data_IF_603316502723
#
_entry.id   IF_603316502723
#
_cell.length_a   1.000
_cell.length_b   1.000
_cell.length_c   1.000
_cell.angle_alpha   90.00
_cell.angle_beta   90.00
_cell.angle_gamma   90.00
#
_symmetry.space_group_name_H-M   'P 1'
#
loop_
_entity.id
_entity.type
_entity.pdbx_description
1 polymer ?
#
# COMPACT_ATOMS: atom_id res chain seq x y z
N UNK A 1 7.60 -3.21 -10.61
CA UNK A 1 7.52 -2.09 -9.65
C UNK A 1 7.83 -3.05 -8.28
N UNK A 2 8.22 -2.36 -6.88
CA UNK A 2 8.04 -3.11 -5.57
C UNK A 2 6.59 -3.87 -5.19
N UNK A 3 5.91 -2.91 -5.80
CA UNK A 3 4.11 -3.69 -5.66
C UNK A 3 4.36 -4.73 -6.16
N UNK A 4 4.34 -5.23 -7.66
CA UNK A 4 4.18 -6.05 -8.19
C UNK A 4 5.11 -7.38 -7.98
N UNK A 5 6.16 -7.07 -7.64
CA UNK A 5 7.04 -8.03 -6.61
C UNK A 5 6.43 -8.48 -5.21
N UNK A 6 5.75 -7.72 -4.13
CA UNK A 6 5.28 -7.99 -3.06
C UNK A 6 4.22 -8.24 -3.16
N UNK A 7 3.01 -8.21 -4.46
CA UNK A 7 2.00 -9.14 -4.46
C UNK A 7 2.45 -10.84 -5.41
N UNK A 8 3.24 -10.78 -6.29
CA UNK A 8 3.62 -12.10 -7.05
C UNK A 8 4.52 -12.69 -5.71
N UNK A 9 5.23 -12.29 -4.43
CA UNK A 9 5.37 -13.03 -3.40
C UNK A 9 4.71 -13.21 -1.97
N UNK A 10 3.03 -12.91 -2.75
CA UNK A 10 2.17 -13.20 -1.37
C UNK A 10 1.97 -12.41 -0.56
N UNK A 11 2.39 -11.02 -0.16
CA UNK A 11 2.14 -10.09 0.77
C UNK A 11 1.01 -9.59 0.07
N UNK A 12 0.60 -9.47 1.43
CA UNK A 12 -0.95 -8.54 1.62
C UNK A 12 -0.90 -7.58 2.01
N UNK A 13 -0.31 -7.20 2.42
CA UNK A 13 -0.10 -5.41 2.80
C UNK A 13 1.82 -5.14 2.56
N UNK A 14 2.30 -3.77 1.99
CA UNK A 14 3.64 -2.93 2.08
C UNK A 14 3.43 -2.11 2.99
N UNK A 15 4.23 -2.35 3.70
CA UNK A 15 4.29 -0.53 4.84
C UNK A 15 5.61 -0.15 4.87
N UNK A 16 5.72 1.38 4.01
CA UNK A 16 7.01 2.27 3.97
C UNK A 16 7.04 3.27 5.35
N UNK A 17 8.20 3.85 6.18
CA UNK A 17 8.48 4.34 6.76
C UNK A 17 8.65 6.17 6.04
N UNK A 18 8.29 6.77 6.35
CA UNK A 18 9.13 8.04 5.74
C UNK A 18 8.94 8.91 6.93
N UNK A 19 9.57 10.38 6.97
CA UNK A 19 9.45 11.60 7.34
C UNK A 19 8.64 12.65 6.74
N UNK A 20 7.51 13.31 7.60
CA UNK A 20 6.76 14.20 6.94
C UNK A 20 7.27 15.14 6.14
N UNK A 21 8.04 15.08 5.81
CA UNK A 21 8.77 16.39 5.29
C UNK A 21 9.78 16.50 3.82
N UNK A 22 9.47 14.81 3.65
CA UNK A 22 10.28 14.41 2.53
C UNK A 22 9.19 13.96 1.60
N UNK A 23 8.88 14.86 0.98
CA UNK A 23 7.53 15.37 0.07
C UNK A 23 8.06 14.42 -1.27
N UNK A 24 8.92 14.35 -1.94
CA UNK A 24 9.26 13.63 -2.72
C UNK A 24 8.99 11.83 -2.30
N UNK A 25 8.58 11.55 -1.16
CA UNK A 25 8.23 10.37 -0.88
C UNK A 25 7.13 10.17 -0.44
N UNK A 26 6.64 11.10 -0.09
CA UNK A 26 4.85 10.98 -0.22
C UNK A 26 4.24 11.03 -1.53
N UNK A 27 4.72 12.57 -2.08
CA UNK A 27 4.19 12.27 -3.82
C UNK A 27 4.03 11.29 -4.39
N UNK A 28 5.43 10.22 -4.13
CA UNK A 28 5.59 9.00 -4.70
C UNK A 28 4.04 7.79 -3.91
N UNK A 29 4.20 8.03 -2.46
CA UNK A 29 3.53 6.63 -2.13
C UNK A 29 1.45 7.29 -2.08
N UNK A 30 1.08 8.25 -2.60
CA UNK A 30 -0.11 9.13 -2.94
C UNK A 30 -0.16 8.51 -4.19
N UNK A 31 0.79 8.26 -5.15
CA UNK A 31 0.91 8.00 -6.61
C UNK A 31 0.66 6.47 -6.92
N UNK A 32 1.18 6.12 -5.50
CA UNK A 32 1.01 4.36 -5.59
C UNK A 32 -0.19 3.67 -5.38
N UNK A 33 -1.10 5.10 -4.64
CA UNK A 33 -2.48 4.23 -3.96
C UNK A 33 -2.09 3.78 -2.47
N UNK A 34 -1.28 4.41 -1.59
CA UNK A 34 -0.99 3.91 -0.48
C UNK A 34 -1.62 4.90 0.71
N UNK A 35 -2.15 4.31 1.49
CA UNK A 35 -2.47 5.00 2.64
C UNK A 35 -2.11 5.82 3.29
N UNK A 36 -2.00 6.86 3.80
CA UNK A 36 -0.66 8.11 4.42
C UNK A 36 -1.68 8.38 5.93
N UNK A 37 -0.95 7.57 7.17
CA UNK A 37 -1.16 7.59 8.74
C UNK A 37 0.53 8.42 8.46
N UNK A 38 -0.31 9.83 9.56
CA UNK A 38 0.79 10.47 9.74
C UNK A 38 0.62 10.58 11.38
N UNK A 39 1.86 10.45 11.89
CA UNK A 39 1.91 9.78 13.49
C UNK A 39 1.81 11.52 13.77
N UNK A 40 0.52 12.05 15.10
CA UNK A 40 0.32 13.12 15.51
C UNK A 40 1.72 13.75 16.62
N UNK A 41 2.67 12.71 17.03
CA UNK A 41 3.84 12.93 18.08
C UNK A 41 4.81 13.12 17.69
N UNK A 42 4.93 12.23 16.19
CA UNK A 42 6.35 12.21 15.45
C UNK A 42 6.21 12.82 14.25
N UNK A 43 7.59 13.20 13.88
CA UNK A 43 7.68 13.84 12.63
C UNK A 43 7.52 12.40 11.49
N UNK A 44 7.47 11.19 11.71
CA UNK A 44 7.04 9.63 11.08
C UNK A 44 5.62 9.31 10.36
N UNK A 45 5.72 9.18 9.27
CA UNK A 45 4.72 8.86 8.36
C UNK A 45 4.79 7.19 7.98
N UNK A 46 3.96 7.01 8.05
CA UNK A 46 3.42 5.63 7.76
C UNK A 46 2.56 4.98 7.00
N UNK A 47 2.75 4.52 5.32
CA UNK A 47 2.11 4.13 4.49
C UNK A 47 1.86 3.18 4.27
N UNK A 48 0.90 2.47 4.08
CA UNK A 48 -0.10 0.92 4.03
C UNK A 48 -0.45 1.29 2.29
N UNK A 49 0.39 0.20 1.61
CA UNK A 49 -0.30 -0.27 0.24
C UNK A 49 -0.77 -1.54 0.61
N UNK A 50 -1.95 -1.74 0.24
CA UNK A 50 -2.56 -3.04 -0.15
C UNK A 50 -2.68 -3.47 -1.44
N UNK A 51 -2.10 -4.07 -2.12
CA UNK A 51 -2.30 -4.79 -3.28
C UNK A 51 -3.48 -5.22 -3.59
N UNK A 52 -4.45 -4.48 -4.63
CA UNK A 52 -5.91 -4.54 -4.51
C UNK A 52 -6.44 -5.87 -5.00
N UNK A 53 -7.68 -6.27 -3.82
CA UNK A 53 -7.74 -7.72 -3.62
C UNK A 53 -8.12 -7.89 -5.24
N UNK A 54 -7.81 -8.62 -5.21
CA UNK A 54 -8.24 -9.63 -7.01
C UNK A 54 -9.82 -9.62 -6.67
N UNK A 55 -11.14 -9.54 -7.35
CA UNK A 55 -12.40 -9.69 -6.68
C UNK A 55 -12.37 -10.98 -6.60
N UNK A 56 -13.18 -11.68 -5.36
CA UNK A 56 -13.18 -12.91 -5.35
C UNK A 56 -14.31 -13.71 -6.77
N UNK A 57 -13.75 -14.76 -7.13
CA UNK A 57 -13.96 -15.56 -8.05
C UNK A 57 -15.39 -15.54 -7.95
N UNK A 58 -16.10 -15.20 -9.18
CA UNK A 58 -17.98 -15.28 -9.14
C UNK A 58 -18.24 -16.88 -8.88
N UNK A 59 -19.33 -16.99 -7.96
CA UNK A 59 -19.92 -18.15 -7.45
C UNK A 59 -20.23 -19.11 -8.59
N UNK A 60 -19.07 -20.53 -8.57
CA UNK A 60 -19.82 -21.15 -9.31
C UNK A 60 -21.13 -22.10 -9.37
N UNK A 61 -21.80 -21.48 -10.15
CA UNK A 61 -23.23 -21.74 -10.14
C UNK A 61 -23.31 -23.39 -10.63
N UNK A 62 -22.93 -24.20 -9.23
CA UNK A 62 -23.26 -25.56 -9.84
C UNK A 62 -24.70 -26.03 -10.53
N UNK A 63 -24.77 -26.01 -12.04
CA UNK A 63 -26.26 -27.12 -12.47
C UNK A 63 -25.83 -28.50 -11.83
#
# INVERSE_FOLDING_TARGET
>A
MLLDEATRSGARTVVADTKAHNTAALTALRRNGAQIITSQDTVEVHAALMPNEMPPPPPTANL
#
